data_IF_997147552375
#
_entry.id   IF_997147552375
#
_cell.length_a   1.000
_cell.length_b   1.000
_cell.length_c   1.000
_cell.angle_alpha   90.00
_cell.angle_beta   90.00
_cell.angle_gamma   90.00
#
_symmetry.space_group_name_H-M   'P 1'
#
loop_
_entity.id
_entity.type
_entity.pdbx_description
1 polymer ?
#
# COMPACT_ATOMS: atom_id res chain seq x y z
N UNK A 1 -16.53 27.76 -12.39
CA UNK A 1 -18.01 27.46 -11.16
C UNK A 1 -17.05 26.55 -10.65
N UNK A 2 -16.97 26.66 -9.35
CA UNK A 2 -17.08 25.11 -8.51
C UNK A 2 -18.01 24.13 -8.51
N UNK A 3 -17.91 23.23 -8.18
CA UNK A 3 -18.64 22.09 -7.93
C UNK A 3 -18.58 21.66 -6.41
N UNK A 4 -19.44 21.53 -5.62
CA UNK A 4 -19.79 21.33 -4.24
C UNK A 4 -19.37 19.70 -4.01
N UNK A 5 -18.35 19.61 -2.89
CA UNK A 5 -18.07 18.26 -2.89
C UNK A 5 -18.81 17.31 -1.68
N UNK A 6 -19.68 18.34 -0.67
CA UNK A 6 -20.42 17.52 0.52
C UNK A 6 -21.84 18.21 -0.14
N UNK A 7 -22.89 17.30 -0.81
CA UNK A 7 -24.28 17.91 -0.60
C UNK A 7 -25.09 17.12 -0.19
N UNK A 8 -26.59 17.47 0.21
CA UNK A 8 -27.68 16.38 1.02
C UNK A 8 -28.21 15.72 -0.16
N UNK A 9 -28.35 14.46 0.59
CA UNK A 9 -28.66 13.06 -0.10
C UNK A 9 -30.36 12.60 0.09
N UNK A 10 -30.73 12.39 -1.04
CA UNK A 10 -32.52 12.09 -0.71
C UNK A 10 -32.69 11.58 0.39
N UNK A 11 -32.24 11.17 1.29
CA UNK A 11 -32.26 11.11 2.65
C UNK A 11 -32.30 11.37 3.85
N UNK A 12 -31.64 13.03 3.61
CA UNK A 12 -31.49 14.02 4.02
C UNK A 12 -30.39 13.55 4.80
N UNK A 13 -29.26 13.07 4.58
CA UNK A 13 -28.01 12.90 4.76
C UNK A 13 -26.81 13.38 3.98
N UNK A 14 -25.67 13.92 4.24
CA UNK A 14 -24.91 14.66 3.96
C UNK A 14 -23.86 13.14 2.92
N UNK A 15 -23.87 13.63 1.18
CA UNK A 15 -22.77 12.53 0.14
C UNK A 15 -21.93 13.17 0.10
N UNK A 16 -20.81 12.75 -0.09
CA UNK A 16 -19.36 13.34 0.09
C UNK A 16 -19.11 12.40 -1.90
N UNK A 17 -18.63 13.08 -2.63
CA UNK A 17 -18.16 12.70 -3.52
C UNK A 17 -16.72 12.72 -4.01
N UNK A 18 -16.27 11.17 -3.88
CA UNK A 18 -15.34 10.85 -4.02
C UNK A 18 -14.07 11.55 -5.12
N UNK A 19 -14.83 11.53 -6.32
CA UNK A 19 -13.84 12.55 -7.52
C UNK A 19 -13.31 14.05 -6.74
N UNK A 20 -14.62 14.47 -6.22
CA UNK A 20 -14.29 15.94 -6.01
C UNK A 20 -13.06 16.43 -4.51
N UNK A 21 -13.12 14.97 -3.90
CA UNK A 21 -12.88 15.01 -2.37
C UNK A 21 -10.86 14.81 -2.68
N UNK A 22 -10.44 15.64 -2.29
CA UNK A 22 -9.05 15.99 -2.48
C UNK A 22 -8.30 15.49 -1.25
N UNK A 23 -9.23 15.38 0.45
CA UNK A 23 -8.70 14.45 1.40
C UNK A 23 -8.07 15.62 2.48
N UNK A 24 -8.39 17.15 1.97
CA UNK A 24 -8.25 18.38 3.07
C UNK A 24 -8.58 17.79 4.61
N UNK A 25 -9.44 17.45 4.98
CA UNK A 25 -10.03 17.21 5.92
C UNK A 25 -10.51 18.17 7.05
N UNK A 26 -10.97 19.62 5.80
CA UNK A 26 -11.87 20.64 6.66
C UNK A 26 -13.14 20.04 6.90
N UNK A 27 -13.88 19.25 6.75
CA UNK A 27 -14.29 18.44 6.93
C UNK A 27 -15.05 17.28 8.60
N UNK A 28 -13.90 16.77 8.29
CA UNK A 28 -13.59 15.89 10.04
C UNK A 28 -13.48 17.13 11.03
N UNK A 29 -12.96 18.11 10.85
CA UNK A 29 -13.02 19.17 12.11
C UNK A 29 -13.41 19.95 12.31
N UNK A 30 -14.66 20.13 11.36
CA UNK A 30 -15.56 20.90 11.82
C UNK A 30 -17.10 20.31 11.95
N UNK A 31 -17.01 18.91 11.86
CA UNK A 31 -18.29 18.08 12.16
C UNK A 31 -18.31 18.36 13.98
N UNK A 32 -19.50 18.60 14.05
CA UNK A 32 -19.74 18.60 15.88
C UNK A 32 -19.58 17.31 15.96
N UNK A 33 -19.71 16.03 15.66
CA UNK A 33 -20.45 14.93 15.84
C UNK A 33 -19.36 13.81 15.23
N UNK A 34 -18.43 13.63 15.17
CA UNK A 34 -17.24 13.52 14.42
C UNK A 34 -18.06 12.16 13.50
N UNK A 35 -18.67 12.13 12.71
CA UNK A 35 -20.14 11.80 11.59
C UNK A 35 -18.71 11.28 10.37
N UNK A 36 -17.31 12.23 9.99
CA UNK A 36 -16.85 11.78 8.84
C UNK A 36 -15.52 11.45 9.20
N UNK A 37 -14.82 10.77 8.62
CA UNK A 37 -13.48 10.49 8.20
C UNK A 37 -13.04 10.09 7.16
N UNK A 38 -11.61 10.85 6.96
CA UNK A 38 -10.83 10.52 5.79
C UNK A 38 -9.89 9.50 5.96
N UNK A 39 -10.55 8.84 4.93
CA UNK A 39 -10.09 7.52 4.41
C UNK A 39 -8.43 7.47 3.19
N UNK A 40 -7.68 7.13 3.34
CA UNK A 40 -6.56 7.13 2.63
C UNK A 40 -6.88 5.86 1.24
N UNK A 41 -7.19 6.28 0.09
CA UNK A 41 -7.20 5.42 -0.83
C UNK A 41 -5.65 4.94 -1.22
N UNK A 42 -5.17 3.62 -1.51
CA UNK A 42 -4.16 3.13 -1.29
C UNK A 42 -3.34 3.82 -2.56
N UNK A 43 -3.14 4.35 -2.75
CA UNK A 43 -1.77 5.34 -3.77
C UNK A 43 -0.82 4.28 -3.66
N UNK A 44 -0.04 3.63 -4.55
CA UNK A 44 1.26 2.89 -4.37
C UNK A 44 2.55 3.52 -4.59
N UNK A 45 3.26 4.36 -3.28
CA UNK A 45 4.49 4.83 -3.51
C UNK A 45 5.78 4.04 -4.01
N UNK A 46 5.94 4.46 -5.43
CA UNK A 46 6.95 3.34 -5.58
C UNK A 46 8.67 3.58 -4.89
N UNK A 47 8.36 4.57 -4.13
CA UNK A 47 9.55 4.18 -3.21
C UNK A 47 9.36 2.83 -2.38
N UNK A 48 8.33 2.09 -2.13
CA UNK A 48 7.91 0.73 -1.50
C UNK A 48 7.75 -0.20 -2.33
N UNK A 49 7.83 -0.33 -3.56
CA UNK A 49 8.14 -1.31 -4.34
C UNK A 49 9.69 -2.26 -4.11
N UNK A 50 8.99 -3.40 -3.23
CA UNK A 50 9.92 -4.66 -3.33
C UNK A 50 10.82 -5.54 -4.28
N UNK A 51 9.69 -5.56 -5.66
CA UNK A 51 10.11 -6.72 -6.88
C UNK A 51 8.99 -5.94 -8.05
N UNK A 52 9.30 -5.89 -9.23
CA UNK A 52 8.76 -5.54 -10.20
C UNK A 52 9.15 -6.61 -11.36
N UNK A 53 8.26 -7.40 -11.83
CA UNK A 53 8.32 -8.41 -13.24
C UNK A 53 8.72 -7.66 -14.25
N UNK A 54 8.59 -5.95 -14.66
CA UNK A 54 8.95 -5.94 -16.41
C UNK A 54 8.08 -4.44 -16.15
N UNK A 55 8.06 -4.15 -17.44
CA UNK A 55 7.68 -2.45 -17.63
C UNK A 55 5.89 -3.01 -17.80
N UNK A 56 5.86 -2.04 -17.20
CA UNK A 56 4.09 -2.08 -16.64
C UNK A 56 3.71 -3.56 -16.10
N UNK A 57 4.35 -4.71 -15.71
CA UNK A 57 3.86 -5.80 -15.27
C UNK A 57 3.96 -5.38 -13.73
N UNK A 58 3.45 -6.61 -12.92
CA UNK A 58 3.06 -6.84 -11.56
C UNK A 58 4.25 -6.53 -10.96
N UNK A 59 3.79 -5.34 -9.87
CA UNK A 59 4.27 -4.68 -8.76
C UNK A 59 4.22 -5.39 -7.19
N UNK A 60 5.06 -5.74 -6.77
CA UNK A 60 5.14 -6.13 -5.24
C UNK A 60 5.39 -5.16 -4.22
N UNK A 61 4.50 -4.62 -3.23
CA UNK A 61 4.65 -3.53 -2.49
C UNK A 61 4.77 -4.11 -1.19
N UNK A 62 5.94 -4.05 -0.20
CA UNK A 62 6.19 -4.31 1.19
C UNK A 62 6.17 -6.05 1.29
N UNK A 63 6.81 -6.57 2.47
CA UNK A 63 7.06 -7.97 2.48
C UNK A 63 6.12 -7.98 3.94
N UNK A 64 5.84 -9.29 3.69
CA UNK A 64 5.23 -9.84 5.32
C UNK A 64 6.45 -10.18 6.23
N UNK A 65 6.35 -9.89 7.55
CA UNK A 65 7.63 -10.01 8.45
C UNK A 65 6.83 -11.08 9.31
N UNK A 66 7.35 -12.75 8.85
CA UNK A 66 6.67 -13.48 9.54
C UNK A 66 7.26 -13.31 11.27
N UNK A 67 6.26 -13.74 12.37
CA UNK A 67 6.22 -13.57 13.77
C UNK A 67 7.32 -15.28 14.01
N UNK A 68 8.16 -14.94 15.37
CA UNK A 68 9.12 -16.05 15.54
C UNK A 68 8.56 -17.13 16.23
N UNK A 69 7.31 -16.74 16.95
CA UNK A 69 6.11 -17.49 17.14
C UNK A 69 5.24 -17.46 16.80
N UNK A 70 4.57 -18.64 16.67
CA UNK A 70 2.76 -18.97 16.36
C UNK A 70 3.12 -19.08 14.31
N UNK A 71 1.85 -18.52 13.79
CA UNK A 71 1.57 -18.85 12.41
C UNK A 71 0.96 -17.46 12.05
N UNK A 72 1.95 -17.23 11.27
CA UNK A 72 1.36 -15.87 10.09
C UNK A 72 0.82 -16.64 8.62
N UNK A 73 -0.82 -16.24 8.62
CA UNK A 73 -1.86 -16.46 8.01
C UNK A 73 -1.33 -14.90 6.76
N UNK A 74 -1.11 -15.55 5.60
CA UNK A 74 -1.14 -14.20 4.51
C UNK A 74 -2.33 -14.64 3.32
N UNK A 75 -3.41 -13.54 3.54
CA UNK A 75 -4.78 -13.69 2.85
C UNK A 75 -5.09 -12.93 1.59
N UNK A 76 -5.63 -12.97 0.59
CA UNK A 76 -6.09 -11.41 -0.26
C UNK A 76 -6.34 -12.60 -1.55
N UNK A 77 -6.73 -11.71 -2.50
CA UNK A 77 -7.73 -12.15 -3.24
C UNK A 77 -6.21 -12.93 -4.42
N UNK A 78 -6.61 -13.54 -5.87
CA UNK A 78 -5.65 -14.50 -6.59
C UNK A 78 -5.08 -13.00 -7.40
N UNK A 79 -3.57 -13.05 -7.77
CA UNK A 79 -2.57 -12.38 -8.54
C UNK A 79 -2.12 -10.97 -7.01
N UNK A 80 -2.86 -11.21 -6.28
CA UNK A 80 -1.84 -9.88 -5.63
C UNK A 80 -0.92 -9.92 -5.21
N UNK A 81 -0.08 -11.03 -5.36
CA UNK A 81 1.74 -11.18 -5.29
C UNK A 81 1.53 -12.33 -3.88
N UNK A 82 0.92 -12.85 -3.22
CA UNK A 82 1.32 -13.97 -2.26
C UNK A 82 2.19 -14.50 -2.47
N UNK A 83 1.78 -15.52 -3.52
CA UNK A 83 2.97 -16.61 -3.79
C UNK A 83 4.33 -15.67 -4.20
N UNK A 84 5.32 -14.50 -4.21
CA UNK A 84 5.84 -13.56 -4.68
C UNK A 84 6.19 -13.46 -3.30
N UNK A 85 5.61 -12.88 -2.52
CA UNK A 85 6.43 -12.46 -1.10
C UNK A 85 6.73 -13.87 -0.57
N UNK A 86 6.01 -14.87 -0.94
CA UNK A 86 6.76 -15.95 -0.12
C UNK A 86 7.98 -16.56 -0.63
N UNK A 87 8.28 -16.78 -2.43
CA UNK A 87 9.75 -16.25 -2.73
C UNK A 87 10.54 -15.59 -2.27
N UNK A 88 10.41 -14.61 -1.91
CA UNK A 88 11.13 -13.71 -1.83
C UNK A 88 11.60 -13.57 -0.18
N UNK A 89 10.90 -13.78 1.10
CA UNK A 89 10.79 -13.98 1.93
C UNK A 89 11.63 -15.27 2.27
N UNK A 90 11.52 -16.30 1.67
CA UNK A 90 12.23 -17.30 1.92
C UNK A 90 13.27 -17.40 0.85
N UNK A 91 14.27 -16.36 0.54
CA UNK A 91 15.10 -15.83 -0.07
C UNK A 91 15.78 -17.01 -1.78
N UNK A 92 14.38 -17.11 -1.84
CA UNK A 92 14.18 -18.33 -3.16
C UNK A 92 14.91 -17.21 -4.53
N UNK A 93 13.74 -16.07 -4.73
CA UNK A 93 14.20 -14.68 -5.49
C UNK A 93 14.80 -13.61 -4.76
N UNK A 94 15.47 -12.88 -5.84
CA UNK A 94 15.91 -11.35 -5.05
C UNK A 94 15.24 -10.87 -4.97
N UNK A 95 14.94 -9.65 -4.39
CA UNK A 95 14.21 -8.33 -4.39
C UNK A 95 15.31 -7.68 -4.93
N UNK A 96 14.27 -6.91 -6.16
CA UNK A 96 14.98 -5.84 -7.13
C UNK A 96 14.55 -4.38 -7.25
N UNK A 97 13.95 -4.33 -6.15
CA UNK A 97 13.31 -3.23 -5.30
C UNK A 97 12.86 -2.29 -6.61
N UNK A 98 12.20 -2.36 -7.50
CA UNK A 98 11.80 -2.27 -8.93
C UNK A 98 12.47 -2.02 -9.89
N UNK A 99 13.78 -2.28 -9.92
CA UNK A 99 14.72 -2.36 -11.56
C UNK A 99 14.60 -3.70 -12.12
N UNK A 100 13.53 -3.83 -12.76
CA UNK A 100 13.35 -5.36 -13.58
C UNK A 100 14.41 -5.30 -14.54
N UNK A 101 15.26 -4.63 -15.05
CA UNK A 101 15.95 -4.25 -15.90
C UNK A 101 17.28 -4.47 -15.75
N UNK A 102 17.65 -4.71 -14.59
CA UNK A 102 19.16 -4.87 -13.96
C UNK A 102 18.62 -6.39 -13.25
N UNK A 103 20.37 -6.95 -13.48
CA UNK A 103 20.55 -7.55 -11.85
C UNK A 103 20.38 -7.31 -10.38
N UNK A 104 19.38 -8.10 -9.90
CA UNK A 104 19.16 -8.06 -8.85
C UNK A 104 19.97 -8.25 -7.48
N UNK A 105 20.35 -7.47 -6.18
CA UNK A 105 21.53 -7.78 -5.55
C UNK A 105 20.95 -7.58 -4.13
N UNK A 106 21.42 -8.53 -3.61
CA UNK A 106 21.39 -8.72 -1.73
C UNK A 106 22.46 -7.47 -1.00
N UNK A 107 23.20 -6.60 -1.34
CA UNK A 107 23.41 -6.11 -0.63
C UNK A 107 22.73 -4.66 -0.70
N UNK A 108 21.74 -4.53 -1.89
CA UNK A 108 21.79 -3.22 -2.27
C UNK A 108 19.70 -3.73 -0.83
N UNK A 109 19.63 -4.49 -1.50
CA UNK A 109 18.22 -5.20 -0.51
C UNK A 109 18.63 -5.06 1.00
N UNK A 110 19.88 -5.47 1.64
CA UNK A 110 20.24 -5.43 3.12
C UNK A 110 20.07 -3.64 3.40
N UNK A 111 20.97 -3.25 2.49
CA UNK A 111 21.24 -1.38 2.64
C UNK A 111 19.69 -1.19 2.67
N UNK A 112 18.66 -1.52 2.15
CA UNK A 112 17.40 -1.02 1.60
C UNK A 112 16.62 -1.66 3.20
N UNK A 113 16.67 -2.66 3.98
CA UNK A 113 15.88 -2.84 4.91
C UNK A 113 16.88 -2.91 6.37
N UNK A 114 18.33 -2.33 6.12
CA UNK A 114 19.06 -1.96 7.29
C UNK A 114 18.38 -1.36 8.64
N UNK A 115 18.60 -1.72 9.96
CA UNK A 115 17.53 -0.84 10.77
C UNK A 115 16.16 -1.52 10.98
N UNK A 116 15.74 -2.19 10.25
CA UNK A 116 14.00 -2.33 9.81
C UNK A 116 14.31 -4.36 10.80
N UNK A 117 12.66 -4.50 11.12
CA UNK A 117 12.92 -6.20 11.42
C UNK A 117 13.21 -6.99 10.27
N UNK A 118 13.75 -6.53 9.26
CA UNK A 118 14.07 -7.69 8.04
C UNK A 118 15.91 -7.66 7.82
N UNK A 119 16.30 -6.89 9.08
CA UNK A 119 18.00 -6.84 9.21
C UNK A 119 18.09 -6.94 10.79
N UNK A 120 17.71 -7.88 11.28
CA UNK A 120 17.64 -8.46 12.86
C UNK A 120 19.02 -9.50 13.04
#
# INVERSE_FOLDING_TARGET
MGQECIVEGPNGRPVISETLCIGCGICVHKCPFDAIKILNTPEADESEIVHRYGYNGFRLYRLPMPTPTGVTGLLGANGIGKSTALRLVAGRDVPNLGHYDRAASWDAVLERYRGTAFHA
#
